data_IF_153592658552
#
_entry.id   IF_153592658552
#
_cell.length_a   1.000
_cell.length_b   1.000
_cell.length_c   1.000
_cell.angle_alpha   90.00
_cell.angle_beta   90.00
_cell.angle_gamma   90.00
#
_symmetry.space_group_name_H-M   'P 1'
#
loop_
_entity.id
_entity.type
_entity.pdbx_description
1 polymer ?
#
# COMPACT_ATOMS: atom_id res chain seq x y z
N UNK A 1 -10.04 -6.69 -12.56
CA UNK A 1 -8.81 -6.40 -13.66
C UNK A 1 -9.87 -6.69 -14.74
N UNK A 2 -9.88 -5.96 -15.92
CA UNK A 2 -10.51 -6.95 -17.07
C UNK A 2 -9.26 -7.35 -17.70
N UNK A 3 -9.20 -8.23 -18.87
CA UNK A 3 -8.14 -8.79 -19.79
C UNK A 3 -7.34 -7.27 -20.29
N UNK A 4 -8.81 -6.49 -21.36
CA UNK A 4 -8.38 -5.36 -21.49
C UNK A 4 -7.56 -4.18 -20.35
N UNK A 5 -7.40 -4.42 -19.48
CA UNK A 5 -6.95 -3.39 -18.33
C UNK A 5 -6.02 -3.95 -17.77
N UNK A 6 -5.61 -5.34 -18.02
CA UNK A 6 -4.57 -6.24 -17.82
C UNK A 6 -3.18 -5.66 -19.53
N UNK A 7 -3.78 -5.69 -20.36
CA UNK A 7 -3.26 -5.47 -21.54
C UNK A 7 -3.10 -3.73 -21.42
N UNK A 8 -3.79 -2.79 -20.95
CA UNK A 8 -3.52 -1.52 -21.03
C UNK A 8 -2.28 -1.31 -19.45
N UNK A 9 -2.31 -2.23 -18.53
CA UNK A 9 -1.35 -1.98 -17.44
C UNK A 9 -0.16 -2.41 -17.86
N UNK A 10 0.05 -3.69 -18.93
CA UNK A 10 1.29 -3.73 -19.44
C UNK A 10 2.21 -2.93 -20.51
N UNK A 11 1.38 -2.16 -21.11
CA UNK A 11 1.61 -1.08 -22.34
C UNK A 11 1.99 0.53 -20.83
N UNK A 12 1.25 0.51 -19.67
CA UNK A 12 1.27 1.06 -19.33
C UNK A 12 3.00 1.32 -18.37
N UNK A 13 3.51 -0.43 -18.05
CA UNK A 13 4.28 -0.70 -17.50
C UNK A 13 5.68 -0.63 -18.20
N UNK A 14 6.05 -0.69 -19.58
CA UNK A 14 6.62 -0.46 -20.07
C UNK A 14 7.05 0.85 -20.77
N UNK A 15 5.99 1.60 -20.85
CA UNK A 15 6.08 3.33 -21.07
C UNK A 15 6.95 3.77 -19.88
N UNK A 16 6.90 2.99 -18.89
CA UNK A 16 7.01 3.89 -17.24
C UNK A 16 8.43 2.87 -17.36
N UNK A 17 9.14 2.13 -17.66
CA UNK A 17 10.34 1.07 -17.87
C UNK A 17 10.62 0.78 -16.44
N UNK A 18 10.45 1.42 -15.61
CA UNK A 18 11.55 1.59 -14.21
C UNK A 18 10.19 1.21 -12.83
N UNK A 19 8.90 1.17 -12.53
CA UNK A 19 8.29 0.73 -11.72
C UNK A 19 8.01 -0.94 -11.68
N UNK A 20 8.15 -1.39 -10.92
CA UNK A 20 7.36 -2.79 -10.81
C UNK A 20 6.75 -3.28 -9.82
N UNK A 21 5.39 -4.25 -10.48
CA UNK A 21 4.33 -4.52 -9.60
C UNK A 21 4.74 -5.74 -8.71
N UNK A 22 4.29 -6.23 -7.85
CA UNK A 22 4.31 -7.31 -7.11
C UNK A 22 2.58 -8.10 -6.74
N UNK A 23 2.51 -8.80 -7.36
CA UNK A 23 1.07 -9.33 -6.73
C UNK A 23 1.29 -10.63 -5.93
N UNK A 24 0.51 -10.15 -4.76
CA UNK A 24 -0.37 -11.21 -3.73
C UNK A 24 -0.97 -12.03 -3.31
N UNK A 25 -1.59 -13.01 -3.92
CA UNK A 25 -2.75 -13.45 -3.72
C UNK A 25 -3.70 -14.03 -2.15
N UNK A 26 -4.86 -13.35 -2.31
CA UNK A 26 -5.30 -13.62 -1.20
C UNK A 26 -6.58 -14.85 -1.48
N UNK A 27 -7.31 -15.24 -0.01
CA UNK A 27 -8.10 -16.15 -0.06
C UNK A 27 -7.62 -16.92 0.71
N UNK A 28 -8.01 -18.48 0.78
CA UNK A 28 -7.62 -19.50 1.45
C UNK A 28 -7.72 -18.81 3.02
N UNK A 29 -6.97 -19.25 3.96
CA UNK A 29 -6.82 -19.23 5.29
C UNK A 29 -7.56 -17.60 5.48
N UNK A 30 -6.81 -16.44 4.61
CA UNK A 30 -7.30 -15.40 4.67
C UNK A 30 -8.61 -14.69 4.67
N UNK A 31 -9.58 -15.81 4.18
CA UNK A 31 -11.14 -15.15 3.80
C UNK A 31 -11.56 -15.95 4.94
N UNK A 32 -11.01 -16.50 5.70
CA UNK A 32 -11.99 -17.37 6.90
C UNK A 32 -11.62 -16.34 8.28
N UNK A 33 -10.94 -15.77 8.29
CA UNK A 33 -10.20 -14.75 8.95
C UNK A 33 -11.21 -13.56 9.11
N UNK A 34 -11.74 -13.01 10.55
CA UNK A 34 -12.87 -11.85 10.17
C UNK A 34 -12.09 -10.75 10.12
N UNK A 35 -12.78 -9.78 9.50
CA UNK A 35 -11.95 -8.40 9.23
C UNK A 35 -11.70 -7.61 10.94
N UNK A 36 -12.60 -8.09 11.48
CA UNK A 36 -12.63 -7.39 12.98
C UNK A 36 -11.63 -8.32 13.96
N UNK A 37 -11.16 -9.06 13.47
CA UNK A 37 -10.28 -10.27 14.72
C UNK A 37 -8.98 -9.47 14.70
N UNK A 38 -8.07 -8.80 13.93
CA UNK A 38 -6.90 -8.28 14.19
C UNK A 38 -7.16 -6.50 13.44
N UNK A 39 -6.28 -5.92 14.07
CA UNK A 39 -6.06 -4.46 13.40
C UNK A 39 -6.22 -4.58 11.62
N UNK A 40 -5.40 -5.51 11.03
CA UNK A 40 -5.51 -6.01 9.92
C UNK A 40 -6.55 -5.96 8.67
N UNK A 41 -7.55 -5.19 8.61
CA UNK A 41 -8.90 -5.88 8.07
C UNK A 41 -9.19 -6.42 6.31
N UNK A 42 -8.27 -6.39 6.09
CA UNK A 42 -7.31 -6.90 4.49
C UNK A 42 -8.11 -8.52 4.22
N UNK A 43 -9.22 -8.87 4.46
CA UNK A 43 -9.56 -10.60 4.62
C UNK A 43 -10.37 -10.81 3.43
N UNK A 44 -11.59 -11.39 3.59
CA UNK A 44 -12.43 -11.83 2.83
C UNK A 44 -12.82 -11.01 1.59
N UNK A 45 -13.07 -10.99 0.45
CA UNK A 45 -13.53 -10.41 -0.46
C UNK A 45 -12.38 -9.35 -1.16
N UNK A 46 -11.24 -9.06 -0.63
CA UNK A 46 -9.39 -8.80 -1.05
C UNK A 46 -9.12 -10.60 -2.31
N UNK A 47 -8.86 -9.83 -3.27
CA UNK A 47 -8.51 -10.62 -4.47
C UNK A 47 -6.69 -10.87 -3.85
N UNK A 48 -6.26 -9.95 -4.10
CA UNK A 48 -4.37 -9.49 -4.29
C UNK A 48 -4.30 -8.26 -3.25
N UNK A 49 -3.14 -8.33 -2.61
CA UNK A 49 -2.24 -7.25 -2.54
C UNK A 49 -1.32 -6.81 -3.58
N UNK A 50 -0.95 -5.23 -3.85
CA UNK A 50 -0.47 -5.27 -5.03
C UNK A 50 0.28 -4.17 -4.32
N UNK A 51 2.24 -4.37 -4.56
CA UNK A 51 3.09 -3.68 -4.20
C UNK A 51 3.53 -2.73 -5.62
N UNK A 52 3.43 -1.19 -5.47
CA UNK A 52 4.54 -0.40 -6.51
C UNK A 52 5.41 -0.46 -5.84
N UNK A 53 6.41 -0.40 -6.80
CA UNK A 53 7.76 -0.22 -6.15
C UNK A 53 8.78 0.47 -7.55
N UNK A 54 9.86 1.73 -7.13
CA UNK A 54 10.76 1.94 -7.89
C UNK A 54 12.00 2.12 -6.99
N UNK A 55 13.15 1.12 -7.65
CA UNK A 55 14.63 1.02 -6.67
C UNK A 55 15.20 2.26 -7.84
N UNK A 56 16.14 2.68 -7.18
CA UNK A 56 17.33 3.39 -8.19
C UNK A 56 18.53 3.77 -7.43
N UNK A 57 19.99 3.44 -8.05
CA UNK A 57 21.40 3.55 -7.06
C UNK A 57 21.58 5.12 -7.68
N UNK A 58 21.41 6.16 -8.34
CA UNK A 58 21.24 7.37 -9.29
C UNK A 58 21.00 8.24 -8.06
N UNK A 59 22.44 9.27 -7.75
CA UNK A 59 21.83 10.09 -7.15
C UNK A 59 21.51 11.37 -7.02
N UNK A 60 21.03 12.36 -6.16
CA UNK A 60 20.48 13.46 -7.16
C UNK A 60 18.95 13.91 -6.94
N UNK A 61 18.54 15.15 -6.72
CA UNK A 61 17.47 15.60 -7.18
C UNK A 61 16.66 15.23 -8.16
N UNK A 62 17.17 15.29 -9.59
CA UNK A 62 16.72 15.33 -10.78
C UNK A 62 16.37 13.56 -11.09
N UNK A 63 17.14 12.41 -10.38
CA UNK A 63 17.08 11.10 -10.07
C UNK A 63 15.97 10.94 -9.41
N UNK A 64 15.40 11.64 -8.27
CA UNK A 64 14.52 11.54 -7.40
C UNK A 64 12.97 11.73 -7.91
N UNK A 65 13.00 12.72 -8.16
CA UNK A 65 11.86 14.48 -8.89
C UNK A 65 11.32 13.06 -9.88
N UNK A 66 12.07 12.28 -10.93
CA UNK A 66 11.66 11.50 -11.87
C UNK A 66 11.51 10.47 -11.28
N UNK A 67 11.58 9.63 -10.24
CA UNK A 67 11.64 8.16 -10.11
C UNK A 67 10.03 8.23 -9.00
N UNK A 68 10.14 9.35 -8.36
CA UNK A 68 8.56 9.87 -7.59
C UNK A 68 7.50 9.65 -8.80
N UNK A 69 8.06 10.66 -9.74
CA UNK A 69 6.74 10.35 -10.98
C UNK A 69 6.25 9.68 -11.67
N UNK A 70 7.64 8.58 -11.70
CA UNK A 70 7.21 7.24 -12.25
C UNK A 70 6.28 6.54 -11.56
N UNK A 71 6.19 6.49 -9.90
CA UNK A 71 5.55 5.78 -9.17
C UNK A 71 4.74 6.37 -8.75
N UNK A 72 4.68 7.34 -8.78
CA UNK A 72 2.89 8.58 -8.78
C UNK A 72 1.91 8.62 -10.04
N UNK A 73 2.52 8.12 -10.89
CA UNK A 73 2.12 8.04 -12.68
C UNK A 73 0.95 6.30 -12.34
N UNK A 74 2.19 5.56 -12.25
CA UNK A 74 1.38 3.92 -12.31
C UNK A 74 0.42 3.95 -11.27
N UNK A 75 0.29 4.66 -9.80
CA UNK A 75 -0.47 4.62 -8.59
C UNK A 75 -2.00 5.48 -9.25
N UNK A 76 -1.49 6.76 -10.09
CA UNK A 76 -2.77 6.99 -10.54
C UNK A 76 -3.69 6.44 -11.44
N UNK A 77 -3.11 5.45 -12.52
CA UNK A 77 -3.29 5.06 -13.19
C UNK A 77 -3.98 3.95 -13.04
N UNK A 78 -3.17 3.29 -11.87
CA UNK A 78 -4.16 2.20 -11.31
C UNK A 78 -5.43 1.86 -10.51
N UNK A 79 -5.90 3.75 -10.41
CA UNK A 79 -7.17 4.09 -9.55
C UNK A 79 -8.42 3.42 -9.82
N UNK A 80 -8.49 2.91 -11.14
CA UNK A 80 -9.53 2.21 -11.32
C UNK A 80 -9.48 1.05 -11.33
N UNK A 81 -8.96 0.50 -10.55
CA UNK A 81 -8.64 -1.44 -11.15
C UNK A 81 -8.22 -1.66 -10.11
N UNK A 82 -8.35 -0.79 -8.77
CA UNK A 82 -7.94 -1.15 -7.38
C UNK A 82 -8.99 -0.74 -6.45
N UNK A 83 -9.15 -1.28 -5.04
CA UNK A 83 -10.14 -0.58 -4.19
C UNK A 83 -10.39 1.03 -4.00
N UNK A 84 -11.65 0.73 -3.60
CA UNK A 84 -12.07 2.36 -3.99
C UNK A 84 -12.97 3.00 -2.55
N UNK A 85 -13.19 3.81 -1.65
CA UNK A 85 -13.96 4.46 -0.82
C UNK A 85 -14.06 3.76 0.36
N UNK A 86 -12.51 3.89 1.39
CA UNK A 86 -11.39 4.23 0.80
C UNK A 86 -10.51 3.56 -0.19
N UNK A 87 -9.91 4.03 -0.83
CA UNK A 87 -8.82 3.23 -1.46
C UNK A 87 -7.41 2.92 -0.68
N UNK A 88 -7.68 1.39 -0.18
CA UNK A 88 -7.25 0.59 0.97
C UNK A 88 -5.14 0.47 0.72
N UNK A 89 -5.04 0.29 1.81
CA UNK A 89 -3.19 0.66 1.84
C UNK A 89 -2.98 0.00 2.71
N UNK A 90 -1.80 -0.63 2.81
CA UNK A 90 -1.25 -1.69 4.15
C UNK A 90 -0.37 -0.87 4.92
N UNK A 91 -0.45 -0.84 6.26
CA UNK A 91 0.26 -0.23 6.94
C UNK A 91 1.56 -0.09 7.13
N UNK A 92 2.50 -2.04 6.66
CA UNK A 92 3.54 -1.53 6.84
C UNK A 92 4.53 -1.39 5.23
N UNK A 93 4.17 -0.85 4.41
CA UNK A 93 4.21 -0.23 3.31
C UNK A 93 3.57 1.46 3.27
N UNK A 94 4.48 2.26 4.43
CA UNK A 94 4.37 3.45 5.11
C UNK A 94 3.97 4.29 3.49
N UNK A 95 3.43 4.96 3.20
CA UNK A 95 3.43 5.59 2.16
C UNK A 95 3.06 7.29 2.58
N UNK A 96 3.49 8.69 2.25
CA UNK A 96 3.64 9.90 3.38
C UNK A 96 2.76 10.67 2.09
N UNK A 97 2.51 10.18 0.72
CA UNK A 97 1.48 10.80 0.04
C UNK A 97 0.26 10.86 0.41
N UNK A 98 0.15 9.23 1.12
CA UNK A 98 -1.62 9.37 1.56
C UNK A 98 -1.72 10.42 2.87
N UNK A 99 -1.28 11.12 3.31
CA UNK A 99 -1.07 12.05 4.11
C UNK A 99 -0.37 11.71 4.98
N UNK A 100 -0.12 13.02 6.20
CA UNK A 100 0.67 12.81 7.51
C UNK A 100 -0.29 13.41 8.62
N UNK A 101 -0.03 12.71 9.81
CA UNK A 101 -0.80 13.07 11.04
C UNK A 101 -0.04 14.29 11.54
N UNK A 102 -1.07 15.00 10.82
CA UNK A 102 -0.86 17.01 11.29
C UNK A 102 -1.42 16.69 12.20
N UNK A 103 -0.66 17.00 13.42
CA UNK A 103 -0.92 17.14 14.89
C UNK A 103 -1.28 16.00 15.75
N UNK A 104 -0.18 15.20 16.87
CA UNK A 104 -0.41 14.88 18.01
C UNK A 104 0.11 15.47 18.59
N UNK A 105 0.80 16.64 19.32
CA UNK A 105 1.12 17.49 19.52
C UNK A 105 0.33 18.70 20.13
N UNK A 106 -0.70 18.74 20.10
CA UNK A 106 -1.81 19.68 20.64
C UNK A 106 -3.37 18.97 21.17
N UNK A 107 -3.25 18.67 21.79
CA UNK A 107 -4.51 18.25 22.43
C UNK A 107 -5.65 17.33 22.44
N UNK A 108 -5.32 15.70 22.49
CA UNK A 108 -6.15 15.04 23.54
C UNK A 108 -5.55 13.82 23.97
N UNK A 109 -5.86 13.02 24.89
CA UNK A 109 -4.71 12.37 25.79
C UNK A 109 -5.54 11.19 25.20
N UNK A 110 -4.46 10.44 23.93
CA UNK A 110 -4.48 9.27 23.60
C UNK A 110 -4.42 8.24 25.03
N UNK A 111 -5.58 7.58 25.13
CA UNK A 111 -5.07 6.20 26.12
C UNK A 111 -3.73 5.33 25.84
N UNK A 112 -3.19 4.95 26.54
CA UNK A 112 -1.67 4.32 25.86
C UNK A 112 -2.33 3.49 25.38
N UNK A 113 -1.42 3.40 23.98
CA UNK A 113 -1.76 1.54 22.81
C UNK A 113 -0.77 0.44 24.32
N UNK A 114 -1.70 -0.22 24.31
CA UNK A 114 -1.22 -1.63 24.72
C UNK A 114 0.36 -1.97 25.08
N UNK A 115 0.79 -2.07 26.26
CA UNK A 115 2.06 -2.19 26.12
C UNK A 115 2.49 -3.76 25.31
N UNK A 116 3.36 -3.49 24.32
CA UNK A 116 4.00 -4.77 23.71
C UNK A 116 5.37 -4.62 24.33
N UNK A 117 5.66 -5.02 25.90
CA UNK A 117 6.82 -5.98 26.28
C UNK A 117 6.31 -6.79 26.90
N UNK A 118 6.44 -7.74 26.49
CA UNK A 118 6.23 -9.23 27.07
C UNK A 118 7.38 -9.53 28.12
N UNK A 119 6.60 -9.73 29.52
CA UNK A 119 7.15 -10.20 30.80
C UNK A 119 6.55 -11.43 31.04
N UNK A 120 7.74 -12.37 31.39
CA UNK A 120 6.67 -13.85 32.08
C UNK A 120 6.32 -14.39 33.57
N UNK A 121 5.57 -14.80 33.84
CA UNK A 121 5.22 -15.24 34.83
C UNK A 121 3.90 -14.38 35.24
N UNK A 122 3.28 -15.27 36.03
CA UNK A 122 2.87 -16.70 36.59
C UNK A 122 1.66 -17.91 36.29
#
# INVERSE_FOLDING_TARGET
MSMAGLEGLWKKMIELKKPVLTFNPYGGKMSKISELETPFPHRAGNVYKIQYSVNWKEEGVEAEDRNLDLIRRLYEYMTPYVSKSPRSSYLNYRDVDLGTMEMAMYEQSIPPLIDWQGTMAE
#
